data_IF_499653656014
#
_entry.id   IF_499653656014
#
_cell.length_a   1.000
_cell.length_b   1.000
_cell.length_c   1.000
_cell.angle_alpha   90.00
_cell.angle_beta   90.00
_cell.angle_gamma   90.00
#
_symmetry.space_group_name_H-M   'P 1'
#
loop_
_entity.id
_entity.type
_entity.pdbx_description
1 polymer ?
#
# COMPACT_ATOMS: atom_id res chain seq x y z
N UNK A 1 -3.32 -12.19 55.14
CA UNK A 1 -3.33 -11.32 53.83
C UNK A 1 -4.74 -11.54 53.02
N UNK A 2 -5.52 -10.14 52.98
CA UNK A 2 -7.36 -10.77 52.71
C UNK A 2 -6.64 -10.93 50.99
N UNK A 3 -7.97 -11.86 50.56
CA UNK A 3 -7.65 -12.31 48.96
C UNK A 3 -7.59 -10.93 48.07
N UNK A 4 -8.19 -9.72 48.04
CA UNK A 4 -7.96 -8.43 47.72
C UNK A 4 -6.44 -8.17 47.05
N UNK A 5 -5.82 -8.42 48.88
CA UNK A 5 -4.45 -7.77 48.49
C UNK A 5 -3.29 -8.79 48.03
N UNK A 6 -3.75 -10.13 47.82
CA UNK A 6 -3.17 -10.94 46.62
C UNK A 6 -3.20 -11.14 45.60
N UNK A 7 -4.54 -10.52 45.19
CA UNK A 7 -5.38 -10.43 43.54
C UNK A 7 -4.25 -8.90 43.33
N UNK A 8 -4.50 -8.03 43.96
CA UNK A 8 -3.76 -6.74 43.87
C UNK A 8 -1.82 -6.84 43.53
N UNK A 9 -1.24 -7.66 44.59
CA UNK A 9 -0.02 -8.05 43.84
C UNK A 9 0.26 -8.98 43.12
N UNK A 10 -0.26 -9.76 42.51
CA UNK A 10 -0.68 -10.72 40.98
C UNK A 10 -0.57 -10.09 39.93
N UNK A 11 -2.08 -8.76 40.17
CA UNK A 11 -1.86 -7.90 38.89
C UNK A 11 -0.97 -7.10 39.03
N UNK A 12 0.02 -6.70 40.10
CA UNK A 12 1.31 -5.75 39.79
C UNK A 12 2.47 -6.10 39.49
N UNK A 13 2.55 -7.81 39.73
CA UNK A 13 3.61 -8.68 39.41
C UNK A 13 3.37 -8.55 37.85
N UNK A 14 2.45 -9.06 37.01
CA UNK A 14 2.08 -9.18 36.28
C UNK A 14 2.19 -8.09 34.80
N UNK A 15 1.91 -7.12 35.54
CA UNK A 15 2.14 -5.75 34.71
C UNK A 15 3.71 -5.16 34.54
N UNK A 16 4.35 -5.70 35.89
CA UNK A 16 6.10 -5.31 35.64
C UNK A 16 6.66 -6.24 35.09
N UNK A 17 6.38 -7.48 34.94
CA UNK A 17 6.52 -8.63 33.69
C UNK A 17 6.55 -8.18 32.50
N UNK A 18 5.14 -7.73 32.34
CA UNK A 18 4.64 -7.46 30.83
C UNK A 18 5.59 -6.27 29.92
N UNK A 19 6.03 -4.90 30.99
CA UNK A 19 6.32 -3.71 30.82
C UNK A 19 8.17 -3.57 30.98
N UNK A 20 8.33 -4.46 31.44
CA UNK A 20 9.93 -5.00 31.70
C UNK A 20 10.40 -6.18 30.53
N UNK A 21 9.59 -6.74 29.94
CA UNK A 21 9.44 -8.00 29.01
C UNK A 21 9.48 -6.70 27.59
N UNK A 22 8.16 -5.77 27.77
CA UNK A 22 8.21 -4.50 26.65
C UNK A 22 9.54 -3.50 26.27
N UNK A 23 9.69 -3.33 27.17
CA UNK A 23 11.11 -2.27 27.07
C UNK A 23 12.01 -3.10 26.66
N UNK A 24 12.36 -4.21 26.96
CA UNK A 24 13.61 -5.62 27.02
C UNK A 24 13.21 -5.79 24.78
N UNK A 25 12.46 -6.28 24.58
CA UNK A 25 11.91 -6.00 22.95
C UNK A 25 12.24 -5.30 22.41
N UNK A 26 11.81 -3.87 23.19
CA UNK A 26 12.42 -2.37 22.23
C UNK A 26 13.41 -2.38 22.01
N UNK A 27 14.00 -2.42 23.32
CA UNK A 27 15.80 -2.13 23.93
C UNK A 27 16.16 -3.07 22.26
N UNK A 28 16.24 -4.37 22.33
CA UNK A 28 16.85 -4.91 21.53
C UNK A 28 16.35 -4.82 19.93
N UNK A 29 15.41 -4.40 19.53
CA UNK A 29 14.76 -3.89 18.38
C UNK A 29 15.41 -2.80 17.99
N UNK A 30 15.68 -2.11 18.65
CA UNK A 30 16.77 -0.54 18.40
C UNK A 30 17.79 -0.82 17.97
N UNK A 31 18.57 -1.75 19.15
CA UNK A 31 19.94 -2.36 18.73
C UNK A 31 19.82 -3.10 17.45
N UNK A 32 18.99 -3.75 16.94
CA UNK A 32 19.07 -4.58 15.60
C UNK A 32 19.02 -3.74 14.24
N UNK A 33 17.73 -2.86 14.48
CA UNK A 33 17.61 -1.80 13.90
C UNK A 33 18.84 -0.70 13.29
N UNK A 34 19.91 -0.61 14.55
CA UNK A 34 21.10 0.18 14.10
C UNK A 34 21.83 -0.45 13.59
N UNK A 35 21.61 -1.56 13.52
CA UNK A 35 23.15 -2.20 12.55
C UNK A 35 22.22 -2.12 11.41
N UNK A 36 21.29 -2.56 11.03
CA UNK A 36 20.08 -3.10 9.64
C UNK A 36 20.78 -0.93 8.68
N UNK A 37 20.38 0.00 9.64
CA UNK A 37 20.81 0.99 8.96
C UNK A 37 21.99 1.49 8.90
N UNK A 38 22.63 0.92 9.30
CA UNK A 38 24.27 1.29 9.59
C UNK A 38 25.06 0.28 7.86
N UNK A 39 24.09 -0.82 8.08
CA UNK A 39 24.95 -1.88 7.09
C UNK A 39 24.43 -1.21 5.82
N UNK A 40 23.22 -0.83 5.81
CA UNK A 40 22.45 -0.11 4.48
C UNK A 40 23.26 1.07 4.26
N UNK A 41 23.56 2.39 4.91
CA UNK A 41 24.23 3.16 4.80
C UNK A 41 25.61 3.49 4.26
N UNK A 42 26.45 2.12 5.01
CA UNK A 42 27.63 1.97 4.26
C UNK A 42 27.27 1.39 2.85
N UNK A 43 26.61 0.60 2.47
CA UNK A 43 26.80 -0.42 0.98
C UNK A 43 26.17 0.50 -0.03
N UNK A 44 25.23 1.09 0.33
CA UNK A 44 24.69 2.59 -0.29
C UNK A 44 25.43 3.61 -0.56
N UNK A 45 26.25 3.91 0.48
CA UNK A 45 27.34 4.94 0.10
C UNK A 45 28.39 4.61 -0.59
N UNK A 46 28.62 3.25 -0.55
CA UNK A 46 29.90 2.68 -1.36
C UNK A 46 29.40 2.45 -2.82
N UNK A 47 27.90 2.50 -3.16
CA UNK A 47 27.09 2.01 -4.77
C UNK A 47 26.15 3.32 -5.26
N UNK A 48 26.41 4.64 -4.46
CA UNK A 48 25.82 5.46 -4.72
C UNK A 48 25.43 5.98 -5.89
N UNK A 49 26.72 6.21 -6.83
CA UNK A 49 26.67 6.89 -8.26
C UNK A 49 25.98 5.46 -9.05
N UNK A 50 26.50 4.33 -8.79
CA UNK A 50 25.74 2.82 -9.35
C UNK A 50 24.25 2.50 -9.44
N UNK A 51 23.47 2.45 -7.84
CA UNK A 51 22.35 2.70 -7.35
C UNK A 51 21.27 3.40 -8.66
N UNK A 52 22.12 4.91 -8.30
CA UNK A 52 21.32 6.04 -9.00
C UNK A 52 20.98 6.18 -10.25
N UNK A 53 22.09 5.61 -10.82
CA UNK A 53 21.96 5.67 -12.61
C UNK A 53 21.39 4.40 -13.06
N UNK A 54 21.19 3.27 -12.08
CA UNK A 54 20.59 2.01 -12.10
C UNK A 54 18.93 2.15 -12.27
N UNK A 55 18.65 3.23 -11.20
CA UNK A 55 17.20 3.69 -10.52
C UNK A 55 16.55 4.62 -11.74
N UNK A 56 17.32 5.31 -12.65
CA UNK A 56 17.16 5.65 -13.89
C UNK A 56 17.18 5.20 -15.00
N UNK A 57 18.14 3.95 -15.40
CA UNK A 57 17.98 2.94 -16.70
C UNK A 57 17.47 2.17 -16.40
N UNK A 58 17.31 1.35 -15.24
CA UNK A 58 16.09 0.07 -15.40
C UNK A 58 14.89 0.21 -15.39
N UNK A 59 14.43 1.84 -15.41
CA UNK A 59 13.17 2.29 -14.68
C UNK A 59 12.35 2.28 -16.57
N UNK A 60 12.33 1.38 -17.24
CA UNK A 60 11.56 1.80 -18.89
C UNK A 60 10.54 2.13 -18.18
N UNK A 61 10.15 3.81 -19.55
CA UNK A 61 8.81 3.81 -19.59
C UNK A 61 8.45 3.49 -20.80
N UNK A 62 7.66 2.63 -20.49
CA UNK A 62 6.59 1.59 -21.85
C UNK A 62 5.85 2.79 -22.63
N UNK A 63 5.50 4.30 -22.09
CA UNK A 63 4.44 4.95 -22.52
C UNK A 63 3.34 4.68 -21.95
N UNK A 64 2.00 5.42 -22.14
CA UNK A 64 1.16 5.38 -21.12
C UNK A 64 1.24 5.33 -19.84
N UNK A 65 1.81 5.98 -18.99
CA UNK A 65 2.42 5.95 -17.68
C UNK A 65 2.86 4.48 -17.43
N UNK A 66 2.68 3.64 -18.13
CA UNK A 66 3.02 2.25 -18.10
C UNK A 66 4.94 2.34 -17.52
N UNK A 67 5.32 2.67 -16.11
CA UNK A 67 7.36 2.15 -16.10
C UNK A 67 7.52 0.42 -15.62
N UNK A 68 7.64 -0.28 -16.38
CA UNK A 68 8.08 -1.16 -15.77
C UNK A 68 9.74 -0.94 -15.37
N UNK A 69 9.35 -1.20 -13.98
CA UNK A 69 10.54 -1.41 -13.01
C UNK A 69 11.24 -2.46 -12.43
N UNK A 70 10.14 -3.46 -13.27
CA UNK A 70 10.95 -4.99 -12.47
C UNK A 70 12.42 -5.32 -12.55
N UNK A 71 12.93 -4.70 -14.07
CA UNK A 71 14.58 -4.99 -13.94
C UNK A 71 15.09 -3.99 -12.75
N UNK A 72 14.78 -2.44 -12.19
CA UNK A 72 14.86 -2.03 -11.16
C UNK A 72 14.72 -2.79 -9.57
N UNK A 73 13.60 -3.27 -9.48
CA UNK A 73 13.09 -3.84 -8.46
C UNK A 73 14.10 -5.45 -8.22
N UNK A 74 14.64 -5.96 -9.50
CA UNK A 74 15.51 -6.71 -9.13
C UNK A 74 16.76 -6.62 -8.91
N UNK A 75 17.16 -5.40 -9.70
CA UNK A 75 18.46 -4.74 -9.04
C UNK A 75 18.70 -4.50 -7.85
N UNK A 76 17.32 -3.56 -7.52
CA UNK A 76 17.49 -3.23 -5.72
C UNK A 76 17.44 -4.69 -4.64
N UNK A 77 16.60 -5.51 -5.34
CA UNK A 77 16.49 -6.97 -4.18
C UNK A 77 18.07 -7.71 -4.71
N UNK A 78 18.92 -7.74 -5.40
CA UNK A 78 20.28 -7.93 -5.61
C UNK A 78 21.20 -7.17 -4.52
N UNK A 79 21.09 -5.86 -4.78
CA UNK A 79 21.75 -4.57 -3.65
C UNK A 79 21.84 -5.22 -2.66
N UNK A 80 20.39 -5.22 -2.33
CA UNK A 80 20.01 -5.61 -0.86
C UNK A 80 20.61 -7.26 -0.52
N UNK A 81 20.84 -8.09 -1.16
CA UNK A 81 20.71 -9.41 -0.85
C UNK A 81 22.67 -9.41 -0.84
N UNK A 82 23.22 -8.97 -1.82
CA UNK A 82 24.76 -9.19 -1.76
C UNK A 82 25.59 -8.08 -1.67
N UNK A 83 25.26 -6.78 -0.52
CA UNK A 83 25.91 -6.12 -0.86
C UNK A 83 25.37 -5.03 0.85
N UNK A 84 23.67 -5.48 1.00
CA UNK A 84 23.33 -5.19 2.40
C UNK A 84 23.56 -6.10 3.73
N UNK A 85 23.11 -7.49 3.22
CA UNK A 85 23.43 -8.83 3.60
C UNK A 85 24.65 -9.04 4.16
N UNK A 86 25.69 -8.59 3.38
CA UNK A 86 26.98 -8.89 3.52
C UNK A 86 27.58 -8.17 4.75
N UNK A 87 27.43 -7.04 4.89
CA UNK A 87 27.37 -5.27 5.91
C UNK A 87 26.73 -6.47 7.39
N UNK A 88 26.25 -7.06 7.38
CA UNK A 88 25.24 -7.68 8.79
C UNK A 88 26.57 -8.52 9.11
N UNK A 89 26.72 -8.80 10.40
CA UNK A 89 26.98 -9.75 11.72
C UNK A 89 26.26 -11.57 11.18
N UNK A 90 27.37 -11.98 11.64
CA UNK A 90 26.77 -13.61 11.24
C UNK A 90 25.63 -14.01 11.91
N UNK A 91 25.57 -13.15 13.29
CA UNK A 91 24.50 -13.43 14.40
C UNK A 91 23.28 -13.15 13.64
N UNK A 92 23.19 -11.97 13.31
CA UNK A 92 21.92 -10.84 12.36
C UNK A 92 21.06 -11.83 11.62
N UNK A 93 22.51 -12.44 10.75
CA UNK A 93 22.02 -12.82 9.37
C UNK A 93 21.23 -14.37 9.38
N UNK A 94 21.91 -15.01 10.42
CA UNK A 94 20.98 -16.45 11.14
C UNK A 94 19.95 -15.92 11.81
N UNK A 95 19.82 -14.72 12.53
CA UNK A 95 18.36 -14.63 13.01
C UNK A 95 17.07 -14.07 11.80
N UNK A 96 17.89 -13.46 10.70
CA UNK A 96 16.92 -13.42 9.83
C UNK A 96 16.24 -14.58 9.13
N UNK A 97 16.95 -15.49 9.08
CA UNK A 97 17.17 -17.04 8.39
C UNK A 97 15.92 -17.58 9.19
N UNK A 98 15.75 -17.59 10.50
CA UNK A 98 15.30 -18.18 11.55
C UNK A 98 14.28 -17.06 11.44
N UNK A 99 13.45 -16.44 11.58
CA UNK A 99 12.76 -15.70 11.99
C UNK A 99 11.69 -14.65 10.76
N UNK A 100 10.80 -14.91 9.97
CA UNK A 100 10.17 -14.67 8.98
C UNK A 100 9.56 -12.64 9.49
N UNK A 101 9.48 -12.62 10.82
CA UNK A 101 9.32 -11.28 10.71
C UNK A 101 10.14 -10.29 11.31
N UNK A 102 11.25 -10.86 11.35
CA UNK A 102 12.64 -10.18 11.81
C UNK A 102 13.30 -10.18 10.17
N UNK A 103 13.01 -10.98 9.55
CA UNK A 103 13.00 -10.62 7.92
C UNK A 103 12.07 -9.08 7.43
N UNK A 104 10.74 -9.53 7.47
CA UNK A 104 10.36 -8.47 7.37
C UNK A 104 10.49 -6.98 7.86
N UNK A 105 10.81 -7.22 8.98
CA UNK A 105 11.34 -5.73 9.51
C UNK A 105 12.65 -5.51 9.14
N UNK A 106 13.89 -6.34 8.80
CA UNK A 106 14.92 -5.52 7.81
C UNK A 106 14.41 -5.45 6.69
N UNK A 107 13.44 -6.18 6.41
CA UNK A 107 13.90 -5.47 4.43
C UNK A 107 12.69 -4.51 4.34
N UNK A 108 11.72 -4.05 5.51
CA UNK A 108 11.06 -2.67 5.45
C UNK A 108 12.03 -1.70 5.39
N UNK A 109 13.11 -1.93 6.71
CA UNK A 109 13.33 -0.67 7.21
C UNK A 109 15.00 -0.26 5.92
N UNK A 110 15.40 -1.14 5.28
CA UNK A 110 16.56 -1.33 4.08
C UNK A 110 16.24 -0.84 2.97
N UNK A 111 14.87 -1.58 2.52
CA UNK A 111 14.32 -0.65 1.32
C UNK A 111 13.74 0.85 1.72
N UNK A 112 13.42 1.31 2.34
CA UNK A 112 12.49 2.41 2.64
C UNK A 112 14.34 3.49 2.71
N UNK A 113 15.24 3.05 3.64
CA UNK A 113 16.40 3.58 3.75
C UNK A 113 17.14 3.79 2.31
N UNK A 114 17.44 2.66 1.65
CA UNK A 114 17.53 2.98 -0.04
C UNK A 114 17.31 3.56 -0.63
N UNK A 115 15.86 3.93 -0.92
CA UNK A 115 14.86 4.55 -1.58
C UNK A 115 14.75 6.45 -0.96
N UNK A 116 15.35 6.10 0.38
CA UNK A 116 15.45 8.06 0.99
C UNK A 116 16.73 8.24 0.72
N UNK A 117 17.64 7.63 0.65
CA UNK A 117 19.39 7.81 0.31
C UNK A 117 19.09 8.25 -1.30
N UNK A 118 19.04 7.49 -2.23
CA UNK A 118 19.01 7.78 -3.49
C UNK A 118 18.15 8.59 -4.05
N UNK A 119 17.40 9.41 -3.28
CA UNK A 119 16.24 10.05 -3.68
C UNK A 119 16.92 11.69 -3.92
N UNK A 120 18.04 11.74 -2.68
CA UNK A 120 19.26 12.44 -2.62
C UNK A 120 19.84 12.93 -3.81
N UNK A 121 19.93 14.32 -4.09
CA UNK A 121 20.79 14.66 -5.56
C UNK A 121 22.08 14.36 -4.99
N UNK A 122 22.61 14.06 -4.20
CA UNK A 122 23.98 13.52 -3.69
C UNK A 122 24.25 12.98 -2.36
N UNK A 123 24.85 11.49 -2.61
CA UNK A 123 25.06 11.17 -0.90
C UNK A 123 25.23 12.20 0.03
N UNK A 124 24.51 11.81 1.53
CA UNK A 124 24.36 12.61 2.42
C UNK A 124 25.67 12.45 3.16
N UNK A 125 26.46 13.13 3.97
CA UNK A 125 27.61 13.22 4.70
C UNK A 125 27.60 12.19 6.23
N UNK A 126 26.22 12.64 6.32
CA UNK A 126 25.96 11.91 7.89
C UNK A 126 24.18 11.13 7.65
N UNK A 127 23.85 10.12 8.00
CA UNK A 127 23.04 9.89 8.50
C UNK A 127 22.30 9.49 9.89
N UNK A 128 20.84 10.45 10.13
CA UNK A 128 20.56 10.17 11.65
C UNK A 128 19.81 9.00 11.66
N UNK A 129 20.29 8.09 11.95
CA UNK A 129 19.70 6.79 12.52
C UNK A 129 18.56 6.58 13.61
N UNK A 130 18.74 7.42 14.06
CA UNK A 130 17.39 7.59 15.06
C UNK A 130 16.06 8.17 14.59
N UNK A 131 16.44 9.43 13.67
CA UNK A 131 15.28 9.91 13.23
C UNK A 131 14.26 9.34 11.65
N UNK A 132 15.71 7.91 10.96
CA UNK A 132 15.53 6.55 10.21
C UNK A 132 14.35 5.72 11.03
N UNK A 133 14.88 5.26 12.49
CA UNK A 133 14.26 4.66 13.02
C UNK A 133 12.77 5.31 13.44
N UNK A 134 12.46 6.74 13.81
CA UNK A 134 11.36 7.32 14.04
C UNK A 134 10.56 7.30 12.82
N UNK A 135 10.89 7.64 12.09
CA UNK A 135 10.40 7.85 11.04
C UNK A 135 9.56 6.40 10.02
N UNK A 136 9.93 5.16 10.76
CA UNK A 136 9.43 4.10 10.34
C UNK A 136 8.46 3.14 11.75
N UNK A 137 8.95 3.51 12.93
CA UNK A 137 8.19 3.20 13.86
C UNK A 137 6.70 4.30 14.12
N UNK A 138 5.40 3.36 14.49
CA UNK A 138 4.71 4.24 14.94
C UNK A 138 4.33 4.76 16.36
N UNK A 139 4.63 5.53 16.70
CA UNK A 139 5.27 6.07 18.39
C UNK A 139 4.45 5.26 19.52
N UNK A 140 3.37 5.16 19.13
CA UNK A 140 2.02 4.87 20.32
C UNK A 140 0.95 3.77 20.37
N UNK A 141 1.80 2.49 19.84
CA UNK A 141 0.76 1.16 20.27
C UNK A 141 1.25 0.28 21.18
N UNK A 142 0.48 0.30 22.22
CA UNK A 142 0.75 -0.04 23.37
C UNK A 142 0.73 -1.52 23.86
N UNK A 143 -0.24 -2.33 22.42
CA UNK A 143 -0.35 -3.85 22.24
C UNK A 143 1.07 -3.91 21.33
N UNK A 144 1.99 -3.54 20.36
CA UNK A 144 2.84 -3.30 20.41
C UNK A 144 3.99 -3.48 21.20
N UNK A 145 4.24 -2.87 22.05
CA UNK A 145 4.87 -2.11 23.20
C UNK A 145 4.67 -3.94 24.21
N UNK A 146 3.51 -4.55 24.42
CA UNK A 146 3.46 -5.48 25.22
C UNK A 146 4.20 -6.42 24.19
N UNK A 147 3.64 -6.89 23.12
CA UNK A 147 3.76 -8.32 21.95
C UNK A 147 5.44 -8.00 21.62
N UNK A 148 6.17 -6.60 21.57
CA UNK A 148 7.25 -6.64 20.78
C UNK A 148 7.08 -6.77 19.48
N UNK A 149 6.03 -6.45 18.74
CA UNK A 149 5.80 -6.72 17.32
C UNK A 149 5.74 -5.04 16.93
N UNK A 150 6.39 -4.63 16.46
CA UNK A 150 6.48 -2.94 15.67
C UNK A 150 5.37 -2.84 14.98
N UNK A 151 4.57 -2.21 15.24
CA UNK A 151 3.95 -1.11 13.85
C UNK A 151 4.56 -0.19 13.28
N UNK A 152 4.77 -0.43 11.91
CA UNK A 152 5.13 -0.14 11.21
C UNK A 152 4.66 1.12 10.61
N UNK A 153 5.12 3.01 10.25
CA UNK A 153 4.02 3.52 9.54
C UNK A 153 4.25 3.34 8.43
N UNK A 154 3.03 3.75 7.61
CA UNK A 154 2.31 3.01 6.53
C UNK A 154 2.95 3.76 5.32
N UNK A 155 4.37 3.54 4.93
CA UNK A 155 4.66 3.71 2.74
C UNK A 155 5.38 2.84 2.21
N UNK A 156 4.79 2.92 0.92
CA UNK A 156 5.22 2.32 -0.68
C UNK A 156 5.77 1.00 -1.07
N UNK A 157 4.49 0.61 -1.39
CA UNK A 157 4.40 -0.69 -1.82
C UNK A 157 5.68 -1.55 -2.61
N UNK A 158 6.32 -0.97 -2.85
CA UNK A 158 7.87 -2.08 -2.57
C UNK A 158 8.12 -2.98 -1.73
N UNK A 159 7.39 -3.14 -0.15
CA UNK A 159 8.13 -4.00 1.14
C UNK A 159 7.41 -5.06 0.77
N UNK A 160 6.02 -5.00 -0.03
CA UNK A 160 5.52 -6.96 -0.41
C UNK A 160 5.87 -7.84 -1.11
N UNK A 161 7.01 -6.74 -2.17
CA UNK A 161 7.41 -8.03 -2.88
C UNK A 161 8.67 -8.47 -2.72
N UNK A 162 9.33 -7.14 -1.94
CA UNK A 162 10.52 -7.63 -1.84
C UNK A 162 11.04 -8.32 -0.17
N UNK A 163 10.13 -8.43 0.82
CA UNK A 163 9.81 -8.94 1.66
C UNK A 163 9.65 -10.78 1.56
N UNK A 164 8.83 -10.67 0.87
CA UNK A 164 8.94 -12.53 -0.14
C UNK A 164 10.08 -12.56 -1.09
N UNK A 165 10.36 -11.86 -1.51
CA UNK A 165 11.32 -12.03 -2.58
C UNK A 165 12.94 -12.23 -2.08
N UNK A 166 13.21 -11.24 -0.59
CA UNK A 166 14.85 -10.62 0.03
C UNK A 166 14.72 -12.29 0.73
N UNK A 167 13.88 -13.23 0.28
CA UNK A 167 14.29 -14.49 1.33
C UNK A 167 13.17 -15.84 0.63
N UNK A 168 13.06 -15.36 -1.04
CA UNK A 168 12.41 -16.12 -2.39
C UNK A 168 13.80 -17.05 -2.72
N UNK A 169 14.98 -16.52 -2.14
CA UNK A 169 15.93 -18.04 -2.60
C UNK A 169 15.80 -18.88 -1.25
N UNK A 170 14.56 -18.80 -0.63
CA UNK A 170 14.39 -19.61 0.57
C UNK A 170 13.13 -19.15 0.66
N UNK A 171 11.78 -19.54 0.40
CA UNK A 171 10.18 -19.78 0.19
C UNK A 171 9.60 -18.82 0.50
N UNK A 172 8.36 -19.32 -0.55
CA UNK A 172 7.06 -17.97 -0.78
C UNK A 172 5.94 -17.77 -0.04
N UNK A 173 5.21 -16.89 -0.01
CA UNK A 173 3.64 -16.70 0.47
C UNK A 173 3.54 -15.34 1.41
N UNK A 174 2.11 -14.83 0.97
CA UNK A 174 2.02 -12.84 0.68
C UNK A 174 0.93 -12.36 1.47
N UNK A 175 0.02 -11.50 1.76
CA UNK A 175 -0.73 -10.57 2.18
C UNK A 175 -1.12 -8.98 1.94
N UNK A 176 -1.93 -8.28 2.05
CA UNK A 176 -2.45 -7.30 2.09
C UNK A 176 -2.79 -5.98 2.98
N UNK A 177 -3.06 -4.51 2.29
CA UNK A 177 -3.32 -2.86 3.31
C UNK A 177 -4.48 -2.46 3.36
N UNK A 178 -4.28 -1.09 4.16
CA UNK A 178 -5.19 -0.32 5.26
C UNK A 178 -5.62 1.19 4.65
N UNK A 179 -6.33 2.16 5.05
CA UNK A 179 -7.07 3.51 4.67
C UNK A 179 -6.89 4.71 5.19
N UNK A 180 -7.67 5.84 5.00
CA UNK A 180 -7.50 7.28 4.70
C UNK A 180 -8.65 8.25 5.72
N UNK A 181 -7.59 9.82 6.18
CA UNK A 181 -9.02 10.53 7.05
C UNK A 181 -9.91 11.18 6.27
N UNK A 182 -11.04 11.90 6.44
CA UNK A 182 -12.25 12.05 5.93
C UNK A 182 -11.73 13.21 5.11
N UNK A 183 -12.28 13.61 4.02
CA UNK A 183 -12.42 15.18 3.25
C UNK A 183 -10.47 15.05 2.51
N UNK A 184 -9.71 14.40 2.89
CA UNK A 184 -8.52 14.55 2.63
C UNK A 184 -8.05 13.61 1.25
N UNK A 185 -6.85 13.52 0.57
CA UNK A 185 -7.00 13.05 -0.36
C UNK A 185 -6.42 11.65 0.05
N UNK A 186 -6.67 10.51 -0.90
CA UNK A 186 -6.40 9.31 -0.82
C UNK A 186 -5.20 8.93 -1.13
N UNK A 187 -4.22 7.92 -0.56
CA UNK A 187 -2.93 7.48 -0.59
C UNK A 187 -2.89 6.04 -1.86
N UNK A 188 -2.21 6.61 -2.74
CA UNK A 188 -2.56 5.55 -3.71
C UNK A 188 -2.71 4.00 -3.86
N UNK A 189 -2.02 3.86 -2.31
CA UNK A 189 -1.96 2.36 -2.07
C UNK A 189 -3.55 2.20 -1.72
N UNK A 190 -3.97 3.22 -0.33
CA UNK A 190 -5.48 2.52 -0.39
C UNK A 190 -6.54 3.01 -1.51
N UNK A 191 -6.37 3.57 -2.40
CA UNK A 191 -6.75 4.12 -3.44
C UNK A 191 -6.78 2.82 -4.68
N UNK A 192 -5.92 2.52 -5.01
CA UNK A 192 -5.75 1.64 -5.47
C UNK A 192 -6.20 0.11 -5.87
N UNK A 193 -5.82 -0.35 -4.39
CA UNK A 193 -5.86 -1.69 -3.74
C UNK A 193 -7.15 -1.93 -3.29
N UNK A 194 -8.55 -0.65 -3.17
CA UNK A 194 -9.38 -0.74 -2.22
C UNK A 194 -10.49 -1.90 -2.66
N UNK A 195 -10.23 -3.00 -3.44
CA UNK A 195 -10.86 -3.74 -3.90
C UNK A 195 -9.75 -5.22 -3.75
N UNK A 196 -8.54 -5.10 -3.98
CA UNK A 196 -7.09 -6.23 -3.80
C UNK A 196 -7.79 -7.60 -2.88
N UNK A 197 -8.73 -7.48 -2.31
CA UNK A 197 -9.62 -8.95 -1.93
C UNK A 197 -10.54 -9.13 -2.31
N UNK A 198 -10.90 -9.08 -3.27
CA UNK A 198 -11.46 -9.16 -4.82
C UNK A 198 -11.04 -9.80 -5.49
N UNK A 199 -11.60 -11.34 -5.54
CA UNK A 199 -10.73 -11.83 -7.02
C UNK A 199 -11.14 -10.62 -8.41
N UNK A 200 -10.30 -10.77 -9.37
CA UNK A 200 -10.34 -9.85 -10.51
C UNK A 200 -10.04 -8.59 -10.19
N UNK A 201 -10.14 -7.83 -8.91
CA UNK A 201 -9.58 -6.64 -8.86
C UNK A 201 -8.23 -6.45 -7.94
N UNK A 202 -7.56 -7.59 -8.38
CA UNK A 202 -6.02 -6.69 -8.02
C UNK A 202 -5.00 -5.58 -8.77
N UNK A 203 -4.80 -4.59 -8.16
CA UNK A 203 -4.23 -3.58 -8.91
C UNK A 203 -3.26 -3.89 -10.23
N UNK A 204 -2.88 -3.44 -11.06
CA UNK A 204 -2.42 -4.12 -12.82
C UNK A 204 -0.66 -3.83 -12.03
N UNK A 205 -0.24 -4.35 -12.38
CA UNK A 205 1.31 -4.29 -12.27
C UNK A 205 2.46 -3.08 -12.11
N UNK A 206 1.50 -2.44 -13.27
CA UNK A 206 2.18 -0.43 -13.32
C UNK A 206 1.66 0.09 -11.65
N UNK A 207 0.98 -0.16 -10.86
CA UNK A 207 0.81 0.42 -10.18
C UNK A 207 0.06 1.75 -9.72
N UNK A 208 0.23 2.84 -9.85
CA UNK A 208 0.01 4.23 -9.61
C UNK A 208 0.98 4.86 -10.10
N UNK A 209 0.93 5.65 -11.41
CA UNK A 209 1.74 6.14 -12.15
C UNK A 209 1.27 7.17 -13.16
N UNK A 210 2.34 7.73 -13.60
CA UNK A 210 1.73 9.31 -14.50
C UNK A 210 1.64 8.77 -15.72
N UNK A 211 0.10 9.05 -16.29
CA UNK A 211 -0.37 9.05 -17.37
C UNK A 211 -0.29 10.23 -18.46
N UNK A 212 -0.19 11.10 -18.18
CA UNK A 212 0.21 12.84 -18.44
C UNK A 212 0.38 13.70 -17.98
N UNK A 213 1.03 14.93 -18.00
CA UNK A 213 0.70 16.15 -17.24
C UNK A 213 0.48 16.39 -16.17
N UNK A 214 1.62 15.54 -15.21
CA UNK A 214 1.82 15.15 -13.76
C UNK A 214 0.33 14.62 -13.13
N UNK A 215 -0.47 14.28 -14.23
CA UNK A 215 -1.74 12.94 -13.89
C UNK A 215 -0.92 11.75 -13.37
N UNK A 216 -1.66 11.17 -11.97
CA UNK A 216 -1.52 9.60 -11.90
C UNK A 216 -2.45 9.28 -11.60
N UNK A 217 -2.32 8.27 -11.82
CA UNK A 217 -3.34 6.94 -11.96
C UNK A 217 -2.99 5.72 -12.04
N UNK A 218 -3.68 4.77 -11.40
CA UNK A 218 -4.21 3.28 -11.42
C UNK A 218 -5.24 2.66 -11.80
N UNK A 219 -5.24 1.47 -11.95
CA UNK A 219 -5.92 0.63 -12.34
C UNK A 219 -6.26 -1.07 -12.00
N UNK A 220 -7.05 -1.50 -12.33
CA UNK A 220 -7.24 -3.42 -11.89
C UNK A 220 -7.55 -3.22 -13.78
N UNK A 221 -7.26 -5.06 -13.64
CA UNK A 221 -7.70 -5.16 -15.11
C UNK A 221 -9.03 -5.42 -15.17
N UNK A 222 -10.09 -5.03 -16.40
CA UNK A 222 -11.21 -5.31 -16.62
C UNK A 222 -11.61 -6.96 -15.82
N UNK A 223 -12.30 -7.26 -15.47
CA UNK A 223 -13.42 -8.11 -15.13
C UNK A 223 -14.38 -8.47 -16.03
N UNK A 224 -14.76 -9.16 -16.69
CA UNK A 224 -15.73 -9.76 -17.37
C UNK A 224 -16.93 -9.87 -16.78
N UNK A 225 -17.89 -9.45 -17.74
CA UNK A 225 -19.51 -10.19 -16.41
C UNK A 225 -20.30 -10.94 -17.74
N UNK A 226 -19.84 -11.98 -17.80
CA UNK A 226 -20.75 -12.99 -19.07
C UNK A 226 -19.67 -13.19 -19.76
N UNK A 227 -20.20 -14.36 -20.49
CA UNK A 227 -19.31 -14.94 -21.51
C UNK A 227 -19.98 -15.00 -23.31
N UNK A 228 -20.64 -14.06 -23.58
CA UNK A 228 -20.55 -12.98 -24.78
C UNK A 228 -19.91 -12.80 -25.41
N UNK A 229 -19.47 -12.60 -26.88
CA UNK A 229 -18.45 -12.03 -27.83
C UNK A 229 -17.76 -10.53 -26.90
N UNK A 230 -18.60 -9.80 -26.93
CA UNK A 230 -18.42 -8.73 -26.09
C UNK A 230 -19.21 -8.45 -24.72
N UNK A 231 -18.38 -9.18 -23.54
CA UNK A 231 -19.39 -9.00 -21.80
C UNK A 231 -19.44 -8.06 -21.24
N UNK A 232 -20.58 -7.46 -20.44
CA UNK A 232 -20.21 -6.40 -19.78
C UNK A 232 -18.64 -6.63 -19.37
N UNK A 233 -17.91 -5.74 -18.67
CA UNK A 233 -16.80 -5.46 -17.90
C UNK A 233 -16.64 -4.09 -16.46
N UNK A 234 -16.13 -4.57 -15.75
CA UNK A 234 -16.17 -3.50 -14.87
C UNK A 234 -14.47 -3.66 -14.20
N UNK A 235 -14.08 -2.15 -14.15
CA UNK A 235 -12.77 -2.55 -13.52
C UNK A 235 -12.41 -1.18 -12.75
N UNK A 236 -11.46 -0.73 -11.82
CA UNK A 236 -11.57 0.51 -10.35
C UNK A 236 -10.40 1.26 -11.13
N UNK A 237 -10.25 2.23 -11.18
CA UNK A 237 -9.37 3.32 -11.17
C UNK A 237 -8.71 4.38 -10.13
N UNK A 238 -7.89 4.40 -9.99
CA UNK A 238 -7.94 5.69 -8.55
C UNK A 238 -6.80 6.97 -9.64
N UNK A 239 -7.45 8.08 -9.65
CA UNK A 239 -6.68 9.29 -10.38
C UNK A 239 -6.39 9.99 -9.21
N UNK A 240 -5.21 10.94 -9.42
CA UNK A 240 -4.76 12.43 -8.88
C UNK A 240 -3.59 12.72 -9.11
N UNK A 241 -2.45 13.14 -8.73
CA UNK A 241 -1.18 14.07 -8.38
C UNK A 241 0.17 12.59 -8.22
N UNK A 242 1.31 12.80 -8.36
CA UNK A 242 2.58 12.04 -7.43
C UNK A 242 2.20 11.57 -6.38
N UNK A 243 1.46 12.07 -5.45
CA UNK A 243 1.57 12.04 -3.84
C UNK A 243 0.12 11.26 -3.84
N UNK A 244 -0.79 11.68 -4.15
CA UNK A 244 -1.82 11.79 -3.32
C UNK A 244 -3.08 11.80 -5.06
N UNK A 245 -3.94 10.45 -4.56
CA UNK A 245 -5.09 10.37 -5.34
C UNK A 245 -6.57 11.00 -4.82
N UNK A 246 -7.04 11.87 -5.60
CA UNK A 246 -8.14 13.08 -5.52
C UNK A 246 -9.68 12.19 -5.96
N UNK A 247 -9.41 11.13 -6.76
CA UNK A 247 -10.69 10.42 -7.10
C UNK A 247 -10.63 8.98 -7.56
N UNK A 248 -11.21 8.12 -6.92
CA UNK A 248 -11.52 6.51 -6.85
C UNK A 248 -12.97 6.40 -7.14
N UNK A 249 -12.78 5.23 -8.61
CA UNK A 249 -14.24 5.12 -9.37
C UNK A 249 -13.66 3.70 -9.53
N UNK A 250 -15.03 2.85 -9.91
CA UNK A 250 -15.37 2.01 -10.74
C UNK A 250 -16.01 2.34 -11.75
N UNK A 251 -15.52 1.85 -13.23
CA UNK A 251 -16.30 1.80 -14.27
C UNK A 251 -17.01 0.39 -14.83
N UNK A 252 -17.94 0.73 -14.82
CA UNK A 252 -18.93 -0.30 -15.74
C UNK A 252 -18.70 -0.35 -17.21
N UNK A 253 -18.74 -1.07 -18.09
CA UNK A 253 -19.02 -0.84 -19.34
C UNK A 253 -20.19 -1.77 -19.78
N UNK A 254 -21.41 -1.24 -19.95
CA UNK A 254 -22.38 -2.49 -20.17
C UNK A 254 -22.76 -2.16 -21.85
N UNK A 255 -21.83 -3.47 -22.53
CA UNK A 255 -21.99 -3.79 -23.88
C UNK A 255 -23.45 -4.47 -24.34
N UNK A 256 -23.83 -5.26 -22.91
CA UNK A 256 -25.63 -6.34 -23.25
C UNK A 256 -26.30 -5.71 -21.97
N UNK A 257 -27.03 -4.63 -22.87
CA UNK A 257 -27.72 -3.90 -22.40
C UNK A 257 -29.08 -4.89 -21.46
N UNK A 258 -29.30 -5.97 -21.83
CA UNK A 258 -30.03 -6.59 -20.84
C UNK A 258 -29.69 -7.01 -19.69
N UNK A 259 -28.19 -7.19 -19.32
CA UNK A 259 -27.73 -7.43 -18.12
C UNK A 259 -27.42 -6.13 -17.37
N UNK A 260 -27.88 -5.15 -17.98
CA UNK A 260 -27.48 -3.84 -17.51
C UNK A 260 -27.97 -2.94 -16.14
N UNK A 261 -29.49 -3.68 -16.06
CA UNK A 261 -30.12 -3.84 -14.36
C UNK A 261 -29.45 -4.22 -13.33
N UNK A 262 -29.07 -5.65 -13.61
CA UNK A 262 -28.52 -6.53 -13.00
C UNK A 262 -26.89 -6.08 -12.66
N UNK A 263 -25.87 -5.95 -13.68
CA UNK A 263 -24.67 -4.94 -13.77
C UNK A 263 -24.64 -4.19 -13.02
N UNK A 264 -25.42 -3.26 -13.01
CA UNK A 264 -25.55 -2.37 -11.98
C UNK A 264 -25.62 -2.51 -9.79
N UNK A 265 -26.31 -3.42 -10.30
CA UNK A 265 -26.44 -3.75 -8.94
C UNK A 265 -25.28 -4.58 -7.94
N UNK A 266 -24.96 -5.27 -9.33
CA UNK A 266 -22.78 -5.91 -8.84
C UNK A 266 -22.13 -4.30 -8.45
N UNK A 267 -22.03 -3.57 -9.32
CA UNK A 267 -21.71 -2.24 -9.74
C UNK A 267 -21.78 -1.55 -7.89
N UNK A 268 -23.25 -1.18 -7.80
CA UNK A 268 -24.02 -0.92 -6.48
C UNK A 268 -23.06 -1.46 -5.45
N UNK A 269 -22.80 -2.44 -5.23
CA UNK A 269 -22.12 -3.44 -4.34
C UNK A 269 -20.50 -3.23 -4.14
N UNK A 270 -20.18 -3.42 -5.04
CA UNK A 270 -18.63 -2.89 -5.13
C UNK A 270 -18.29 -1.82 -4.80
N UNK A 271 -19.16 -0.48 -5.35
CA UNK A 271 -18.58 0.94 -5.25
C UNK A 271 -18.77 1.26 -3.78
N UNK A 272 -19.65 0.81 -3.38
CA UNK A 272 -19.94 0.90 -1.25
C UNK A 272 -19.15 0.67 -1.13
N UNK A 273 -18.49 -0.95 -1.19
CA UNK A 273 -17.22 -1.41 -0.39
C UNK A 273 -15.97 -0.57 -0.91
N UNK A 274 -15.86 -0.15 -2.16
CA UNK A 274 -14.77 0.17 -2.31
C UNK A 274 -15.06 1.74 -1.90
N UNK A 275 -15.74 2.75 -1.48
CA UNK A 275 -15.56 3.70 -1.34
C UNK A 275 -15.79 3.40 0.31
N UNK A 276 -16.19 2.32 1.30
CA UNK A 276 -16.10 2.25 2.71
C UNK A 276 -14.13 1.44 3.02
N UNK A 277 -13.94 1.34 1.74
CA UNK A 277 -12.34 1.10 1.65
C UNK A 277 -11.51 2.13 2.10
N UNK A 278 -11.74 2.99 1.04
CA UNK A 278 -10.81 4.18 0.96
C UNK A 278 -11.30 5.00 2.02
N UNK A 279 -12.18 5.15 2.30
CA UNK A 279 -12.52 6.46 3.13
C UNK A 279 -12.80 5.85 5.03
N UNK A 280 -12.85 4.62 5.22
CA UNK A 280 -12.92 3.87 6.41
C UNK A 280 -14.49 4.07 7.14
N UNK A 281 -15.67 4.39 6.01
CA UNK A 281 -17.10 4.94 6.55
C UNK A 281 -17.86 4.24 5.79
N UNK A 282 -19.00 3.73 6.50
CA UNK A 282 -19.95 3.36 5.78
C UNK A 282 -20.64 3.46 4.74
N UNK A 283 -20.51 3.52 3.57
CA UNK A 283 -21.11 3.58 2.51
C UNK A 283 -22.62 2.95 1.79
N UNK A 284 -22.85 2.09 2.69
CA UNK A 284 -24.61 1.38 2.21
C UNK A 284 -25.39 2.22 1.93
N UNK A 285 -25.78 2.84 2.24
CA UNK A 285 -26.90 4.09 2.23
C UNK A 285 -26.97 4.64 0.41
N UNK A 286 -25.87 4.50 0.05
CA UNK A 286 -25.59 4.57 -1.63
C UNK A 286 -25.61 3.58 -2.23
N UNK A 287 -26.23 2.38 -1.60
CA UNK A 287 -26.45 0.80 -2.78
C UNK A 287 -27.45 1.62 -3.21
N UNK A 288 -28.49 1.53 -2.79
CA UNK A 288 -29.82 1.56 -3.03
C UNK A 288 -29.97 2.86 -4.87
N UNK A 289 -29.30 3.74 -4.64
CA UNK A 289 -29.18 5.03 -5.27
C UNK A 289 -28.47 4.60 -6.49
N UNK A 290 -26.87 3.84 -6.32
CA UNK A 290 -26.14 3.56 -7.29
C UNK A 290 -26.82 2.46 -8.24
N UNK A 291 -27.73 1.55 -7.80
CA UNK A 291 -28.56 0.63 -7.63
C UNK A 291 -29.38 0.68 -9.15
N UNK A 292 -30.38 2.11 -9.03
CA UNK A 292 -30.99 2.39 -9.90
C UNK A 292 -30.61 2.71 -11.29
N UNK A 293 -29.24 3.11 -11.26
CA UNK A 293 -28.64 3.45 -12.76
C UNK A 293 -28.53 4.75 -13.18
N UNK A 294 -29.18 5.54 -12.46
CA UNK A 294 -29.40 6.86 -12.39
C UNK A 294 -28.16 7.78 -11.73
N UNK A 295 -27.74 9.10 -12.38
CA UNK A 295 -26.87 9.64 -12.45
C UNK A 295 -27.01 10.81 -11.20
N UNK A 296 -26.24 10.51 -10.49
CA UNK A 296 -25.86 11.62 -8.91
C UNK A 296 -24.53 12.13 -8.88
N UNK A 297 -24.91 13.48 -8.11
CA UNK A 297 -23.51 13.88 -7.21
C UNK A 297 -24.06 14.36 -5.58
N UNK A 298 -23.23 13.71 -4.62
CA UNK A 298 -23.67 14.51 -3.45
C UNK A 298 -22.76 14.54 -2.42
N UNK A 299 -22.72 15.00 -1.26
CA UNK A 299 -21.74 15.54 -0.36
C UNK A 299 -21.76 14.23 0.44
N UNK A 300 -20.77 13.68 0.86
CA UNK A 300 -20.58 11.71 1.73
C UNK A 300 -19.04 12.81 2.36
N UNK A 301 -19.40 12.88 4.00
CA UNK A 301 -18.18 12.68 4.96
C UNK A 301 -17.13 13.92 4.30
N UNK A 302 -16.86 15.30 3.72
CA UNK A 302 -15.64 15.52 3.26
C UNK A 302 -15.29 15.39 2.09
N UNK A 303 -16.26 14.62 1.31
CA UNK A 303 -16.12 13.91 -0.32
C UNK A 303 -17.41 14.35 -1.23
N UNK A 304 -17.49 14.10 -2.10
CA UNK A 304 -18.58 13.89 -3.19
C UNK A 304 -18.51 12.57 -3.67
N UNK A 305 -19.59 11.86 -3.59
CA UNK A 305 -19.69 10.66 -3.82
C UNK A 305 -20.89 10.41 -5.27
N UNK A 306 -20.59 10.16 -6.27
CA UNK A 306 -20.99 9.91 -7.34
C UNK A 306 -21.52 9.00 -8.22
N UNK A 307 -22.17 9.21 -9.30
CA UNK A 307 -22.57 8.02 -10.09
C UNK A 307 -22.93 8.85 -11.34
N UNK A 308 -21.83 8.72 -12.43
CA UNK A 308 -22.14 8.86 -14.05
C UNK A 308 -22.53 8.16 -14.92
N UNK A 309 -23.01 8.89 -15.76
CA UNK A 309 -23.54 7.61 -17.21
C UNK A 309 -23.19 8.64 -18.16
N UNK A 310 -22.46 7.35 -19.64
CA UNK A 310 -22.36 8.28 -20.57
C UNK A 310 -22.55 6.99 -21.45
N UNK A 311 -23.65 7.23 -22.52
CA UNK A 311 -23.69 6.63 -23.27
C UNK A 311 -23.08 6.81 -24.82
N UNK A 312 -22.22 6.26 -25.28
CA UNK A 312 -21.34 5.65 -26.53
C UNK A 312 -22.21 5.94 -27.50
N UNK A 313 -21.22 6.95 -28.37
CA UNK A 313 -21.81 7.46 -29.99
C UNK A 313 -22.39 6.27 -30.54
N UNK A 314 -22.00 5.10 -30.63
CA UNK A 314 -22.45 4.20 -31.19
C UNK A 314 -24.04 4.07 -30.96
N UNK A 315 -24.35 4.22 -29.52
CA UNK A 315 -25.90 4.14 -29.18
C UNK A 315 -26.11 2.76 -28.62
N UNK A 316 -24.84 1.54 -28.95
CA UNK A 316 -24.80 0.37 -28.57
C UNK A 316 -24.41 -0.05 -27.48
N UNK A 317 -24.34 0.71 -26.67
CA UNK A 317 -23.66 0.65 -24.74
C UNK A 317 -23.75 1.54 -24.46
N UNK A 318 -23.28 1.78 -23.07
CA UNK A 318 -23.15 2.68 -22.02
C UNK A 318 -22.33 2.82 -21.02
N UNK A 319 -21.22 3.56 -20.87
CA UNK A 319 -20.63 3.52 -19.31
C UNK A 319 -21.46 4.07 -18.05
N UNK A 320 -21.33 3.12 -16.99
CA UNK A 320 -21.40 3.07 -15.32
C UNK A 320 -20.20 4.17 -14.64
N UNK A 321 -20.02 5.36 -14.35
CA UNK A 321 -18.46 5.50 -13.28
C UNK A 321 -18.86 5.80 -12.05
N UNK A 322 -18.95 4.84 -10.83
CA UNK A 322 -19.51 5.15 -9.94
C UNK A 322 -17.94 5.47 -8.88
N UNK A 323 -18.66 6.46 -8.03
CA UNK A 323 -16.83 6.86 -7.07
C UNK A 323 -17.40 7.56 -6.39
N UNK A 324 -16.08 7.86 -5.87
CA UNK A 324 -15.78 9.18 -4.50
C UNK A 324 -14.56 10.34 -4.90
N UNK A 325 -14.71 11.38 -4.79
CA UNK A 325 -13.79 12.50 -5.10
C UNK A 325 -13.85 13.61 -3.69
N UNK A 326 -12.18 14.10 -3.48
CA UNK A 326 -12.30 14.78 -2.20
C UNK A 326 -13.41 16.28 -3.37
N UNK A 327 -13.39 17.34 -2.41
CA UNK A 327 -14.34 18.66 -3.15
C UNK A 327 -13.68 19.40 -4.10
N UNK A 328 -12.45 19.27 -4.22
CA UNK A 328 -11.60 20.17 -5.09
C UNK A 328 -11.28 19.79 -6.32
N UNK A 329 -11.59 18.41 -6.66
CA UNK A 329 -11.27 18.09 -7.58
C UNK A 329 -11.87 18.65 -8.97
N UNK A 330 -11.05 18.91 -10.03
CA UNK A 330 -11.53 19.41 -10.76
C UNK A 330 -10.83 18.47 -12.46
N UNK A 331 -11.95 18.25 -12.82
CA UNK A 331 -12.01 17.41 -14.03
C UNK A 331 -11.29 17.81 -15.10
#
# INVERSE_FOLDING_TARGET
MNALMTAICIAWAGFFFLFYRGLYHRHVRHAAYAEFARATFTAVQAHFPELKSKSTSLVIDKGFGIKDDEAWQEALHTFISHRVVSELSPRTREALKASPSASKVFSTLTVNLVLSLIAHQSMPDTYNITEAIASIEEPEDPIAFLTGTPKFKPKKEVLTRLAVAVLAVGLMGGTSPSNAASGEAFSPLSACSALADIDGFQPNKSGYVELYDGIFSCATPYKELGNQALPNNIALYGKGNASEVTRVKLMLNVNVSSHGAQDAKLLASLCTQMITNVTGISASDLEQKIAQGKPFKQPFHGYNAYLDRTVWKTGKGYELNCGIATLNNKE
#
